data_IF_508814687874
#
_entry.id   IF_508814687874
#
_cell.length_a   1.000
_cell.length_b   1.000
_cell.length_c   1.000
_cell.angle_alpha   90.00
_cell.angle_beta   90.00
_cell.angle_gamma   90.00
#
_symmetry.space_group_name_H-M   'P 1'
#
loop_
_entity.id
_entity.type
_entity.pdbx_description
1 polymer ?
#
# COMPACT_ATOMS: atom_id res chain seq x y z
N UNK A 1 -12.56 -6.47 -2.65
CA UNK A 1 -12.42 -6.21 -3.96
C UNK A 1 -10.93 -6.81 -4.16
N UNK A 2 -10.09 -7.08 -4.67
CA UNK A 2 -8.60 -7.56 -5.11
C UNK A 2 -8.23 -6.48 -5.98
N UNK A 3 -6.80 -5.62 -6.14
CA UNK A 3 -6.70 -4.62 -6.87
C UNK A 3 -6.39 -4.78 -8.43
N UNK A 4 -6.41 -6.28 -8.53
CA UNK A 4 -6.73 -6.92 -10.24
C UNK A 4 -8.27 -7.11 -10.53
N UNK A 5 -8.77 -6.98 -9.19
CA UNK A 5 -10.30 -6.97 -9.77
C UNK A 5 -10.69 -5.52 -9.96
N UNK A 6 -9.94 -4.27 -9.57
CA UNK A 6 -10.33 -2.98 -9.78
C UNK A 6 -9.91 -2.69 -10.85
N UNK A 7 -8.49 -2.99 -11.59
CA UNK A 7 -8.19 -3.18 -12.48
C UNK A 7 -9.02 -3.77 -14.04
N UNK A 8 -9.75 -4.77 -13.67
CA UNK A 8 -10.45 -5.53 -14.29
C UNK A 8 -11.64 -5.03 -14.74
N UNK A 9 -12.14 -4.31 -13.12
CA UNK A 9 -13.29 -3.72 -13.62
C UNK A 9 -13.02 -2.33 -14.22
N UNK A 10 -12.60 -1.77 -14.61
CA UNK A 10 -11.91 -0.36 -14.72
C UNK A 10 -11.49 -0.73 -16.55
N UNK A 11 -11.54 -1.40 -16.57
CA UNK A 11 -11.21 -1.77 -18.30
C UNK A 11 -12.51 -2.55 -18.84
N UNK A 12 -13.19 -3.22 -18.15
CA UNK A 12 -14.58 -3.48 -18.36
C UNK A 12 -15.30 -2.29 -18.38
N UNK A 13 -15.49 -1.68 -17.59
CA UNK A 13 -16.55 -0.31 -17.40
C UNK A 13 -16.37 0.43 -18.78
N UNK A 14 -15.07 0.56 -19.27
CA UNK A 14 -14.63 1.52 -19.89
C UNK A 14 -15.12 1.02 -21.77
N UNK A 15 -14.85 -0.28 -21.71
CA UNK A 15 -15.43 -0.91 -23.04
C UNK A 15 -16.46 -1.16 -23.13
N UNK A 16 -17.21 -0.95 -22.07
CA UNK A 16 -18.73 -1.14 -22.26
C UNK A 16 -19.77 0.25 -22.43
N UNK A 17 -19.06 1.35 -22.00
CA UNK A 17 -19.35 2.92 -22.19
C UNK A 17 -18.85 3.41 -23.59
N UNK A 18 -17.63 2.85 -24.03
CA UNK A 18 -17.25 2.92 -25.66
C UNK A 18 -18.19 2.32 -26.83
N UNK A 19 -18.32 0.81 -26.17
CA UNK A 19 -19.59 0.03 -27.11
C UNK A 19 -20.69 0.86 -27.45
N UNK A 20 -21.59 1.06 -26.11
CA UNK A 20 -22.71 1.79 -25.88
C UNK A 20 -22.41 3.13 -26.52
N UNK A 21 -20.95 3.66 -27.18
CA UNK A 21 -20.87 4.76 -28.03
C UNK A 21 -20.67 4.34 -29.41
N UNK A 22 -20.78 3.18 -29.60
CA UNK A 22 -21.07 2.67 -30.86
C UNK A 22 -19.41 3.02 -31.92
N UNK A 23 -18.44 2.19 -31.10
CA UNK A 23 -17.19 2.17 -31.78
C UNK A 23 -16.99 0.86 -31.52
N UNK A 24 -16.22 0.89 -32.52
CA UNK A 24 -15.47 -0.75 -33.29
C UNK A 24 -14.86 -1.59 -32.10
N UNK A 25 -14.57 -2.47 -32.38
CA UNK A 25 -13.64 -2.84 -31.15
C UNK A 25 -12.10 -2.73 -31.24
N UNK A 26 -11.51 -2.88 -32.72
CA UNK A 26 -10.51 -2.18 -32.86
C UNK A 26 -10.08 -1.05 -31.99
N UNK A 27 -11.29 0.16 -32.57
CA UNK A 27 -10.96 1.34 -31.51
C UNK A 27 -10.91 1.26 -30.33
N UNK A 28 -11.95 0.35 -29.80
CA UNK A 28 -12.01 0.29 -28.37
C UNK A 28 -10.77 -0.29 -27.95
N UNK A 29 -10.22 -1.57 -28.28
CA UNK A 29 -8.89 -1.99 -27.71
C UNK A 29 -7.68 -1.20 -28.05
N UNK A 30 -7.33 -0.23 -28.73
CA UNK A 30 -6.38 0.69 -29.14
C UNK A 30 -6.78 2.17 -27.79
N UNK A 31 -8.07 1.80 -27.54
CA UNK A 31 -7.90 3.13 -26.42
C UNK A 31 -7.90 2.73 -25.12
N UNK A 32 -8.37 1.65 -24.95
CA UNK A 32 -8.29 1.11 -23.39
C UNK A 32 -6.64 0.60 -23.72
N UNK A 33 -5.97 0.41 -24.37
CA UNK A 33 -4.53 0.04 -24.41
C UNK A 33 -4.02 1.29 -23.78
N UNK A 34 -4.15 2.61 -24.78
CA UNK A 34 -3.48 4.07 -24.26
C UNK A 34 -4.13 4.73 -22.93
N UNK A 35 -5.47 4.65 -22.97
CA UNK A 35 -5.80 4.71 -21.40
C UNK A 35 -5.13 4.01 -20.37
N UNK A 36 -5.06 2.86 -20.44
CA UNK A 36 -4.26 1.94 -19.52
C UNK A 36 -3.20 1.91 -19.05
N UNK A 37 -2.30 2.70 -20.28
CA UNK A 37 -0.55 2.85 -20.41
C UNK A 37 -0.44 4.29 -19.44
N UNK A 38 -1.63 5.48 -19.94
CA UNK A 38 -1.54 6.96 -19.46
C UNK A 38 -1.57 6.68 -17.73
N UNK A 39 -3.18 6.03 -17.89
CA UNK A 39 -3.52 5.78 -15.88
C UNK A 39 -1.81 5.36 -15.40
N UNK A 40 -1.24 3.99 -15.83
CA UNK A 40 -0.68 3.59 -15.01
C UNK A 40 0.73 5.00 -14.86
N UNK A 41 0.86 5.93 -16.14
CA UNK A 41 1.92 6.46 -15.65
C UNK A 41 1.82 7.74 -14.70
N UNK A 42 0.30 8.50 -14.79
CA UNK A 42 0.04 8.89 -13.98
C UNK A 42 -0.07 8.82 -11.97
N UNK A 43 -0.21 7.84 -12.24
CA UNK A 43 -0.42 6.97 -10.90
C UNK A 43 1.04 6.76 -10.37
N UNK A 44 2.07 7.19 -11.32
CA UNK A 44 3.32 6.80 -10.47
C UNK A 44 3.90 8.53 -10.31
N UNK A 45 3.51 9.72 -10.91
CA UNK A 45 3.69 11.08 -11.13
C UNK A 45 3.61 11.78 -9.59
N UNK A 46 3.99 10.97 -8.62
CA UNK A 46 4.01 11.11 -7.17
C UNK A 46 4.91 11.85 -6.64
N UNK A 47 4.99 13.26 -5.98
CA UNK A 47 6.01 13.93 -5.58
C UNK A 47 6.49 13.32 -3.90
N UNK A 48 7.11 12.41 -3.54
CA UNK A 48 7.90 12.33 -2.40
C UNK A 48 8.33 12.91 -1.60
N UNK A 49 8.17 12.80 -0.38
CA UNK A 49 8.37 14.08 0.32
C UNK A 49 9.77 13.64 0.82
N UNK A 50 10.54 14.99 0.99
CA UNK A 50 12.40 14.80 0.96
C UNK A 50 12.81 14.19 2.32
N UNK A 51 11.70 14.86 3.19
CA UNK A 51 11.41 14.01 4.81
C UNK A 51 11.63 12.85 4.59
N UNK A 52 10.71 12.49 3.75
CA UNK A 52 10.14 10.78 3.80
C UNK A 52 11.38 10.08 3.62
N UNK A 53 12.50 10.22 2.40
CA UNK A 53 12.95 9.81 1.67
C UNK A 53 14.32 9.79 3.04
N UNK A 54 14.91 10.86 3.21
CA UNK A 54 15.59 11.07 4.84
C UNK A 54 15.70 10.30 5.22
N UNK A 55 14.14 9.77 6.46
CA UNK A 55 13.50 8.85 7.23
C UNK A 55 13.84 7.28 6.53
N UNK A 56 13.89 6.92 5.40
CA UNK A 56 14.04 5.55 5.08
C UNK A 56 15.31 5.44 4.75
N UNK A 57 16.24 6.61 4.62
CA UNK A 57 17.87 6.31 4.38
C UNK A 57 18.37 6.41 5.87
N UNK A 58 17.85 6.63 6.74
CA UNK A 58 18.48 6.38 8.45
C UNK A 58 17.79 5.03 8.62
N UNK A 59 16.63 4.74 8.44
CA UNK A 59 16.02 3.59 9.25
C UNK A 59 16.89 2.33 8.04
N UNK A 60 17.06 2.32 6.71
CA UNK A 60 17.49 1.33 6.19
C UNK A 60 18.96 0.72 6.43
N UNK A 61 19.49 1.95 7.15
CA UNK A 61 21.10 1.59 7.78
C UNK A 61 20.93 0.55 9.15
N UNK A 62 20.32 0.79 9.76
CA UNK A 62 19.23 0.00 10.91
C UNK A 62 18.35 -1.10 11.05
N UNK A 63 17.67 -1.31 9.74
CA UNK A 63 16.46 -2.20 9.94
C UNK A 63 16.56 -2.78 8.57
N UNK A 64 16.09 -4.07 8.43
CA UNK A 64 15.58 -4.02 6.42
C UNK A 64 14.01 -3.56 6.62
N UNK A 65 14.07 -3.33 6.09
CA UNK A 65 12.43 -2.36 5.14
C UNK A 65 12.08 -3.06 4.00
N UNK A 66 11.04 -3.65 4.35
CA UNK A 66 9.66 -3.86 3.01
C UNK A 66 8.44 -3.16 2.68
N UNK A 67 7.98 -2.90 1.73
CA UNK A 67 6.32 -2.57 1.48
C UNK A 67 5.34 -3.39 1.20
N UNK A 68 4.65 -3.32 1.90
CA UNK A 68 3.21 -4.07 1.11
C UNK A 68 2.37 -3.10 1.09
N UNK A 69 1.68 -3.30 0.15
CA UNK A 69 0.40 -2.05 -0.09
C UNK A 69 -0.49 -2.54 -0.44
N UNK A 70 -1.89 -2.42 -0.69
CA UNK A 70 -3.18 -2.71 -1.32
C UNK A 70 -3.34 -2.13 -2.51
N UNK A 71 -2.42 -1.09 -2.87
CA UNK A 71 -2.83 0.21 -3.80
C UNK A 71 -1.29 -0.13 -4.99
N UNK A 72 -1.74 0.04 -6.11
CA UNK A 72 -1.02 -0.39 -7.80
C UNK A 72 0.19 0.15 -7.69
N UNK A 73 0.94 1.14 -7.33
CA UNK A 73 1.87 1.85 -7.05
C UNK A 73 2.92 1.18 -7.10
N UNK A 74 4.32 1.23 -7.66
CA UNK A 74 5.47 0.25 -7.86
C UNK A 74 6.98 1.21 -6.91
N UNK A 75 6.60 1.31 -5.83
CA UNK A 75 7.53 1.84 -4.66
C UNK A 75 9.20 2.66 -5.42
N UNK A 76 9.69 2.04 -6.29
CA UNK A 76 10.83 1.61 -7.46
C UNK A 76 10.40 3.14 -8.68
N UNK A 77 9.63 2.49 -8.97
CA UNK A 77 8.77 3.53 -9.93
C UNK A 77 8.63 5.28 -9.90
N UNK A 78 8.89 5.54 -8.03
CA UNK A 78 8.37 6.42 -7.77
C UNK A 78 9.79 6.73 -6.86
N UNK A 79 11.04 6.63 -7.21
CA UNK A 79 12.38 6.75 -6.37
C UNK A 79 12.40 6.01 -5.21
N UNK A 80 11.62 5.28 -4.55
CA UNK A 80 11.65 4.41 -3.15
C UNK A 80 12.22 2.83 -3.13
N UNK A 81 13.88 2.99 -3.73
CA UNK A 81 14.54 2.38 -3.53
C UNK A 81 15.31 1.67 -2.23
N UNK A 82 14.76 1.93 -1.32
CA UNK A 82 15.04 1.63 0.28
C UNK A 82 14.60 0.06 0.95
N UNK A 83 13.41 -0.47 -0.14
CA UNK A 83 12.78 -1.64 0.18
C UNK A 83 13.27 -3.11 -0.36
N UNK A 84 13.83 -4.12 0.27
CA UNK A 84 14.45 -4.99 0.19
C UNK A 84 12.99 -6.41 -0.59
N UNK A 85 11.51 -5.66 0.09
CA UNK A 85 10.63 -6.51 -0.32
C UNK A 85 9.75 -5.78 -0.52
N UNK A 86 8.79 -6.06 -1.67
CA UNK A 86 7.91 -5.31 -2.15
C UNK A 86 6.73 -6.01 -2.76
N UNK A 87 5.32 -6.08 -1.67
CA UNK A 87 4.00 -6.89 -1.77
C UNK A 87 3.32 -6.30 -2.08
N UNK A 88 2.27 -6.82 -2.93
CA UNK A 88 1.11 -5.75 -3.21
C UNK A 88 -0.03 -6.61 -3.42
N UNK A 89 -0.88 -6.41 -2.52
CA UNK A 89 -2.62 -6.71 -2.38
C UNK A 89 -3.02 -7.29 -3.67
N UNK A 90 -3.59 -8.62 -3.52
CA UNK A 90 -4.51 -9.02 -5.31
C UNK A 90 -3.33 -9.48 -6.25
N UNK A 91 -1.78 -9.39 -6.04
CA UNK A 91 -1.05 -9.83 -7.10
C UNK A 91 -0.08 -11.14 -6.00
N UNK A 92 0.31 -10.35 -4.43
CA UNK A 92 1.27 -11.57 -4.07
C UNK A 92 0.80 -12.78 -3.09
N UNK A 93 -0.58 -11.94 -2.89
CA UNK A 93 -1.62 -12.40 -1.56
C UNK A 93 -2.54 -11.63 -1.34
N UNK A 94 -3.91 -12.09 -0.66
CA UNK A 94 -4.98 -11.24 -0.17
C UNK A 94 -4.54 -9.86 0.24
N UNK A 95 -5.26 -8.49 0.20
CA UNK A 95 -5.08 -7.42 0.48
C UNK A 95 -4.93 -7.48 2.01
N UNK A 96 -4.47 -6.50 2.65
CA UNK A 96 -4.69 -5.95 4.03
C UNK A 96 -6.54 -5.62 4.16
N UNK A 97 -6.70 -6.02 5.08
CA UNK A 97 -6.35 -6.58 6.84
C UNK A 97 -5.65 -8.06 6.68
N UNK A 98 -6.01 -8.57 5.05
CA UNK A 98 -5.71 -10.35 5.28
C UNK A 98 -4.30 -10.25 5.84
N UNK A 99 -3.97 -11.64 6.54
CA UNK A 99 -2.53 -12.09 7.25
C UNK A 99 -1.54 -11.83 5.83
N UNK A 100 -1.59 -12.42 4.59
CA UNK A 100 -0.87 -13.15 3.66
C UNK A 100 0.26 -12.09 3.42
N UNK A 101 0.08 -10.67 3.45
CA UNK A 101 1.40 -10.13 2.86
C UNK A 101 2.69 -9.94 4.06
N UNK A 102 1.72 -10.12 5.15
CA UNK A 102 2.42 -9.94 6.88
C UNK A 102 3.24 -11.07 7.05
N UNK A 103 2.80 -11.78 6.93
CA UNK A 103 3.23 -12.98 7.23
C UNK A 103 4.33 -13.84 5.80
N UNK A 104 3.80 -13.51 5.00
CA UNK A 104 5.00 -13.63 3.78
C UNK A 104 6.36 -12.43 4.00
N UNK A 105 6.00 -11.12 4.40
CA UNK A 105 7.36 -10.99 5.37
C UNK A 105 8.13 -10.88 6.25
N UNK A 106 7.18 -11.83 7.02
CA UNK A 106 8.01 -12.40 8.25
C UNK A 106 8.86 -13.76 7.36
N UNK A 107 8.30 -14.36 6.71
CA UNK A 107 8.94 -15.35 6.13
C UNK A 107 10.29 -15.09 5.18
N UNK A 108 10.19 -13.75 4.51
CA UNK A 108 10.73 -13.10 3.85
C UNK A 108 12.15 -13.16 4.44
N UNK A 109 12.02 -12.67 5.42
CA UNK A 109 13.11 -12.02 6.43
C UNK A 109 13.47 -12.95 7.80
N UNK A 110 12.61 -14.28 7.50
CA UNK A 110 13.44 -15.24 8.78
C UNK A 110 13.04 -15.01 10.16
N UNK A 111 12.04 -13.98 10.30
CA UNK A 111 11.48 -13.44 11.49
C UNK A 111 10.05 -13.97 11.71
N UNK A 112 9.56 -13.70 13.20
CA UNK A 112 8.43 -14.02 13.71
C UNK A 112 7.50 -12.50 13.58
N UNK A 113 6.34 -12.86 13.29
CA UNK A 113 5.01 -11.35 12.86
C UNK A 113 5.33 -10.60 14.41
N UNK A 114 5.98 -11.08 15.67
CA UNK A 114 5.89 -9.84 16.40
C UNK A 114 7.07 -9.25 16.64
N UNK A 115 8.32 -9.82 15.29
CA UNK A 115 9.48 -8.71 15.44
C UNK A 115 9.63 -7.85 13.95
N UNK A 116 8.02 -8.44 13.29
CA UNK A 116 7.93 -6.89 12.56
C UNK A 116 7.35 -5.89 12.99
N UNK A 117 7.50 -4.51 12.40
CA UNK A 117 6.80 -3.19 13.04
C UNK A 117 6.19 -2.61 11.82
N UNK A 118 4.86 -2.32 11.70
CA UNK A 118 4.28 -2.17 10.50
C UNK A 118 3.68 -0.65 10.70
N UNK A 119 4.22 0.20 9.47
CA UNK A 119 3.59 1.51 10.05
C UNK A 119 2.49 1.74 8.80
N UNK A 120 1.47 2.28 9.58
CA UNK A 120 0.41 2.59 8.52
C UNK A 120 -0.38 3.72 8.75
N UNK A 121 -1.44 4.40 8.10
CA UNK A 121 -2.19 5.73 8.31
C UNK A 121 -3.83 4.68 8.50
N UNK A 122 -4.29 3.77 8.16
CA UNK A 122 -5.40 3.11 7.88
C UNK A 122 -5.57 2.19 9.03
N UNK A 123 -6.23 2.21 10.37
CA UNK A 123 -6.84 2.32 11.07
C UNK A 123 -7.12 0.54 10.85
N UNK A 124 -7.80 0.45 9.88
CA UNK A 124 -8.66 -1.19 9.92
C UNK A 124 -7.32 -1.87 8.87
N UNK A 125 -7.05 -1.50 8.03
CA UNK A 125 -5.83 -1.77 7.16
C UNK A 125 -4.93 -2.38 7.36
N UNK A 126 -4.17 -1.31 8.12
CA UNK A 126 -2.56 -1.45 8.42
C UNK A 126 -2.41 -1.72 9.72
N UNK A 127 -3.43 -1.11 11.31
CA UNK A 127 -3.20 -1.15 12.06
C UNK A 127 -3.85 -2.56 12.88
N UNK A 128 -5.03 -2.58 12.12
CA UNK A 128 -5.72 -3.85 12.85
C UNK A 128 -5.27 -5.09 12.07
N UNK A 129 -4.95 -4.98 10.45
CA UNK A 129 -4.63 -5.98 9.60
C UNK A 129 -3.30 -6.39 10.64
N UNK A 130 -2.24 -5.41 10.79
CA UNK A 130 -0.98 -6.10 11.38
C UNK A 130 -1.05 -6.52 13.12
N UNK A 131 -1.55 -6.32 13.97
CA UNK A 131 -2.20 -7.01 14.79
C UNK A 131 -2.40 -8.27 15.09
N UNK A 132 -3.29 -8.53 13.82
CA UNK A 132 -4.15 -9.43 13.85
C UNK A 132 -3.37 -10.45 12.97
N UNK A 133 -2.31 -10.08 12.58
CA UNK A 133 -0.94 -11.08 11.81
C UNK A 133 -0.39 -11.55 12.84
N UNK A 134 -0.21 -10.95 14.03
CA UNK A 134 1.02 -11.05 15.30
C UNK A 134 1.88 -10.19 15.35
N UNK A 135 2.05 -9.04 14.39
CA UNK A 135 2.86 -8.21 14.55
C UNK A 135 2.75 -6.93 15.27
N UNK A 136 3.46 -5.82 15.55
CA UNK A 136 3.12 -4.66 16.05
C UNK A 136 3.11 -3.72 14.86
N UNK A 137 2.34 -2.45 15.20
CA UNK A 137 1.87 -1.42 14.52
C UNK A 137 2.08 -0.30 14.87
N UNK A 138 2.22 0.63 14.53
CA UNK A 138 2.74 2.07 14.66
C UNK A 138 1.28 2.77 13.45
N UNK A 139 0.77 3.35 14.09
CA UNK A 139 -0.59 4.28 13.01
C UNK A 139 -0.12 5.50 13.37
N UNK A 140 0.10 6.26 11.73
CA UNK A 140 0.79 7.47 12.07
C UNK A 140 -0.37 8.48 11.19
N UNK A 141 -0.67 9.08 12.19
CA UNK A 141 -2.08 9.72 12.07
C UNK A 141 -1.27 11.32 11.67
N UNK A 142 -1.08 11.64 10.52
CA UNK A 142 -1.09 13.00 10.04
C UNK A 142 -2.24 13.45 9.58
N UNK A 143 -3.51 13.63 10.21
CA UNK A 143 -5.10 14.06 10.28
C UNK A 143 -5.15 14.99 11.67
N UNK A 144 -4.62 14.25 12.63
CA UNK A 144 -4.60 14.77 14.00
C UNK A 144 -6.21 13.94 14.73
N UNK A 145 -6.86 13.35 13.65
CA UNK A 145 -7.95 12.78 14.09
C UNK A 145 -7.59 11.86 15.75
N UNK A 146 -8.73 11.81 16.59
CA UNK A 146 -9.01 11.06 18.16
C UNK A 146 -9.38 9.98 17.55
N UNK A 147 -8.41 9.03 17.49
CA UNK A 147 -8.87 7.35 17.84
C UNK A 147 -10.08 7.31 17.72
N UNK A 148 -10.98 7.85 19.51
CA UNK A 148 -11.84 7.54 19.55
C UNK A 148 -13.36 7.96 18.40
N UNK A 149 -12.72 8.64 17.47
CA UNK A 149 -13.88 8.90 16.37
C UNK A 149 -14.17 7.68 15.03
N UNK A 150 -12.75 6.57 15.35
CA UNK A 150 -13.04 5.45 14.34
C UNK A 150 -13.82 4.51 15.02
N UNK A 151 -15.45 4.55 14.74
CA UNK A 151 -16.38 3.11 15.40
C UNK A 151 -15.86 2.19 14.78
N UNK A 152 -15.08 2.03 13.67
CA UNK A 152 -14.61 0.78 13.28
C UNK A 152 -13.29 0.05 13.60
N UNK A 153 -12.36 0.56 14.11
CA UNK A 153 -11.39 0.32 14.86
C UNK A 153 -11.68 -0.45 15.80
N UNK A 154 -11.20 -1.84 15.70
CA UNK A 154 -11.08 -2.97 16.55
C UNK A 154 -10.13 -3.16 17.57
N UNK A 155 -9.05 -2.22 17.53
CA UNK A 155 -8.03 -2.77 17.88
C UNK A 155 -6.94 -1.49 17.81
N UNK A 156 -6.12 -1.41 19.48
CA UNK A 156 -5.30 -0.24 19.68
C UNK A 156 -4.18 -0.64 18.49
N UNK A 157 -3.46 0.31 18.24
CA UNK A 157 -2.20 0.57 17.75
C UNK A 157 -0.98 0.15 18.75
N UNK A 158 0.22 -0.37 18.42
CA UNK A 158 1.06 -0.76 19.96
C UNK A 158 1.82 0.79 20.07
N UNK A 159 1.54 1.79 18.51
CA UNK A 159 2.13 3.44 19.08
C UNK A 159 1.49 4.04 18.17
N UNK A 160 0.96 5.56 18.17
CA UNK A 160 0.60 6.78 16.92
C UNK A 160 1.66 7.41 17.20
N UNK A 161 2.20 7.94 16.24
CA UNK A 161 2.81 8.94 15.47
C UNK A 161 2.09 9.51 14.92
N UNK A 162 3.00 11.42 14.79
CA UNK A 162 2.19 12.06 13.77
C UNK A 162 3.09 12.40 12.46
N UNK A 163 4.43 12.30 12.60
CA UNK A 163 5.38 12.73 11.97
C UNK A 163 6.15 11.47 11.98
N UNK A 164 6.54 11.03 10.62
CA UNK A 164 7.59 9.87 10.19
C UNK A 164 9.14 10.06 10.61
N UNK A 165 9.60 11.27 11.13
CA UNK A 165 11.07 11.29 11.83
C UNK A 165 10.76 10.85 13.21
N UNK A 166 9.38 10.57 13.60
CA UNK A 166 8.86 10.29 15.44
C UNK A 166 9.62 8.78 15.14
N UNK A 167 9.64 7.67 13.93
CA UNK A 167 10.63 6.07 13.88
C UNK A 167 11.67 6.31 14.28
N UNK A 168 12.53 7.70 14.16
CA UNK A 168 13.97 7.77 14.35
C UNK A 168 14.46 7.78 15.55
N UNK A 169 13.47 7.97 16.33
CA UNK A 169 13.48 7.69 17.84
C UNK A 169 13.68 6.25 18.79
N UNK A 170 13.14 5.41 17.94
CA UNK A 170 12.76 4.38 18.39
C UNK A 170 14.04 3.17 17.84
#
# INVERSE_FOLDING_TARGET
>A
MIAEDVIAWRVETLRNLLTHNGKSTGEIDRTLAIAMEEFIEWRHKIDVPAESIEVLNQLKERYPLSVITNGNVIATRIGLEHFQLSLRGGEQGRAKPHQDLFHQTAHYFGVKPSEILHIGDNLTTDVQGAIQAGCQAVWINLSGKNLNSFTEASVLPTLEINHLTELLTL
#
